data_IF_970093890879
#
_entry.id   IF_970093890879
#
_cell.length_a   1.000
_cell.length_b   1.000
_cell.length_c   1.000
_cell.angle_alpha   90.00
_cell.angle_beta   90.00
_cell.angle_gamma   90.00
#
_symmetry.space_group_name_H-M   'P 1'
#
loop_
_entity.id
_entity.type
_entity.pdbx_description
1 polymer ?
#
# COMPACT_ATOMS: atom_id res chain seq x y z
N UNK A 1 5.73 -26.24 -3.78
CA UNK A 1 4.88 -27.20 -3.20
C UNK A 1 4.89 -28.04 -2.27
N UNK A 2 4.49 -28.17 -1.37
CA UNK A 2 4.78 -29.76 0.02
C UNK A 2 4.07 -30.74 -0.64
N UNK A 3 4.52 -31.58 -0.86
CA UNK A 3 3.76 -32.91 -1.28
C UNK A 3 3.47 -33.55 -0.14
N UNK A 4 2.18 -34.02 -0.02
CA UNK A 4 2.04 -35.55 1.09
C UNK A 4 2.78 -36.53 0.65
N UNK A 5 4.23 -36.82 1.47
CA UNK A 5 4.98 -38.25 1.55
C UNK A 5 3.90 -38.99 1.76
N UNK A 6 3.04 -40.02 1.06
CA UNK A 6 2.46 -41.34 0.94
C UNK A 6 3.18 -41.90 1.89
N UNK A 7 4.22 -42.13 2.74
CA UNK A 7 5.13 -42.80 3.24
C UNK A 7 4.35 -43.31 4.24
N UNK A 8 4.44 -45.10 4.48
CA UNK A 8 3.52 -46.19 5.27
C UNK A 8 4.11 -46.96 6.01
N UNK A 9 4.74 -47.06 7.30
CA UNK A 9 5.80 -47.97 7.68
C UNK A 9 4.99 -48.60 8.62
N UNK A 10 4.85 -50.23 8.68
CA UNK A 10 3.92 -50.85 10.22
C UNK A 10 4.85 -51.10 10.74
N UNK A 11 4.77 -51.48 11.97
CA UNK A 11 5.55 -52.89 13.25
C UNK A 11 4.84 -52.83 14.38
N UNK A 12 4.93 -54.29 13.67
CA UNK A 12 4.30 -55.50 13.90
C UNK A 12 4.93 -56.39 15.12
N UNK A 13 4.60 -56.79 16.02
CA UNK A 13 5.34 -57.73 16.96
C UNK A 13 5.41 -56.96 18.24
N UNK A 14 5.03 -55.64 18.34
CA UNK A 14 5.47 -54.82 19.43
C UNK A 14 4.73 -55.29 20.95
N UNK A 15 5.60 -55.35 21.89
CA UNK A 15 5.31 -56.02 23.38
C UNK A 15 4.26 -55.47 23.67
N UNK A 16 3.14 -55.74 24.63
CA UNK A 16 2.38 -55.03 24.65
C UNK A 16 1.95 -54.19 25.89
N UNK A 17 3.26 -55.11 27.15
CA UNK A 17 3.23 -54.86 28.76
C UNK A 17 4.90 -54.73 28.74
N UNK A 18 5.53 -53.94 29.34
CA UNK A 18 6.75 -53.76 29.97
C UNK A 18 7.13 -55.49 30.59
N UNK A 19 8.14 -55.54 31.02
CA UNK A 19 8.28 -57.18 31.49
C UNK A 19 8.74 -57.08 32.73
N UNK A 20 8.79 -55.96 33.71
CA UNK A 20 9.44 -56.07 34.73
C UNK A 20 8.14 -55.81 35.69
N UNK A 21 7.21 -54.28 35.10
CA UNK A 21 6.27 -53.86 36.03
C UNK A 21 4.82 -54.14 35.88
N UNK A 22 4.74 -54.89 33.98
CA UNK A 22 3.55 -55.56 34.04
C UNK A 22 2.79 -53.94 33.43
N UNK A 23 3.21 -53.23 33.33
CA UNK A 23 2.48 -52.61 33.03
C UNK A 23 2.45 -51.61 30.99
N UNK A 24 0.97 -51.59 30.71
CA UNK A 24 0.83 -51.66 29.32
C UNK A 24 1.94 -50.57 28.62
N UNK A 25 2.66 -50.83 27.89
CA UNK A 25 3.66 -49.94 26.87
C UNK A 25 2.53 -49.06 25.76
N UNK A 26 3.60 -47.73 25.51
CA UNK A 26 2.81 -46.89 25.00
C UNK A 26 4.05 -46.42 23.97
N UNK A 27 3.35 -46.50 22.86
CA UNK A 27 4.27 -46.36 21.72
C UNK A 27 4.49 -45.03 20.71
N UNK A 28 5.40 -44.16 20.68
CA UNK A 28 5.17 -42.98 19.92
C UNK A 28 6.20 -43.56 18.62
N UNK A 29 5.94 -42.04 17.78
CA UNK A 29 6.88 -42.01 16.27
C UNK A 29 7.49 -40.85 16.50
N UNK A 30 8.42 -40.12 16.49
CA UNK A 30 8.83 -39.04 16.40
C UNK A 30 9.99 -38.55 15.34
N UNK A 31 9.89 -37.47 14.77
CA UNK A 31 10.79 -37.20 13.78
C UNK A 31 12.43 -36.33 14.38
N UNK A 32 13.27 -37.00 13.82
CA UNK A 32 14.64 -36.63 14.54
C UNK A 32 15.60 -35.15 13.79
N UNK A 33 16.05 -34.89 13.84
CA UNK A 33 16.63 -33.74 13.93
C UNK A 33 18.18 -34.44 13.29
N UNK A 34 18.82 -33.47 12.37
CA UNK A 34 20.66 -33.53 11.55
C UNK A 34 21.12 -34.80 12.65
N UNK A 35 21.14 -34.09 14.26
CA UNK A 35 22.06 -34.83 15.02
C UNK A 35 21.02 -36.34 15.70
N UNK A 36 20.32 -36.67 14.88
CA UNK A 36 19.60 -37.81 15.52
C UNK A 36 18.99 -37.41 16.63
N UNK A 37 18.53 -36.54 17.22
CA UNK A 37 17.38 -36.59 18.19
C UNK A 37 16.14 -36.15 18.09
N UNK A 38 14.88 -36.05 18.67
CA UNK A 38 13.49 -36.81 18.74
C UNK A 38 13.61 -34.87 18.71
N UNK A 39 12.83 -34.94 17.70
CA UNK A 39 12.41 -33.30 17.70
C UNK A 39 10.62 -33.34 18.12
N UNK A 40 11.04 -32.16 19.11
CA UNK A 40 9.43 -32.20 20.06
C UNK A 40 8.56 -31.60 19.24
N UNK A 41 7.06 -31.39 19.27
CA UNK A 41 6.36 -30.48 18.75
C UNK A 41 6.50 -29.19 18.78
N UNK A 42 5.75 -28.65 18.09
CA UNK A 42 6.40 -27.18 17.76
C UNK A 42 7.49 -26.91 17.29
N UNK A 43 8.98 -27.54 17.36
CA UNK A 43 9.99 -27.01 16.96
C UNK A 43 10.35 -27.09 15.48
N UNK A 44 11.27 -26.73 15.24
CA UNK A 44 11.72 -26.53 13.90
C UNK A 44 12.78 -27.12 13.12
N UNK A 45 12.98 -27.77 12.09
CA UNK A 45 13.48 -28.31 11.41
C UNK A 45 14.43 -28.06 9.90
N UNK A 46 15.48 -27.94 9.78
CA UNK A 46 16.04 -27.09 8.23
C UNK A 46 16.21 -28.24 7.41
N UNK A 47 15.63 -28.43 6.47
CA UNK A 47 16.02 -29.11 5.08
C UNK A 47 15.95 -28.01 4.12
N UNK A 48 17.22 -28.48 3.20
CA UNK A 48 17.47 -28.15 1.99
C UNK A 48 17.28 -26.22 1.99
N UNK A 49 18.03 -25.62 3.71
CA UNK A 49 17.93 -24.41 3.72
C UNK A 49 16.77 -23.70 3.94
N UNK A 50 15.42 -24.66 4.24
CA UNK A 50 13.77 -24.33 4.33
C UNK A 50 13.62 -24.71 5.51
N UNK A 51 12.95 -24.26 6.73
CA UNK A 51 12.56 -23.89 7.60
C UNK A 51 11.20 -24.86 7.82
N UNK A 52 10.83 -26.08 8.74
CA UNK A 52 9.81 -26.87 9.03
C UNK A 52 9.28 -26.79 10.54
N UNK A 53 7.84 -26.67 10.79
CA UNK A 53 7.68 -26.48 12.58
C UNK A 53 7.47 -28.23 12.55
N UNK A 54 7.54 -28.62 12.95
CA UNK A 54 6.37 -30.45 13.31
C UNK A 54 5.80 -30.21 14.59
N UNK A 55 4.50 -31.14 13.40
CA UNK A 55 3.66 -31.25 14.44
C UNK A 55 2.89 -33.15 14.50
N UNK A 56 2.77 -33.36 15.62
CA UNK A 56 2.31 -34.35 15.84
C UNK A 56 0.73 -34.85 16.09
N UNK A 57 -0.34 -35.28 14.96
CA UNK A 57 -1.16 -35.04 15.17
C UNK A 57 -1.76 -36.68 15.15
N UNK A 58 -1.93 -37.43 16.11
CA UNK A 58 -1.88 -39.05 16.82
C UNK A 58 -0.70 -39.68 16.21
N UNK A 59 -0.96 -40.23 14.53
CA UNK A 59 0.19 -41.11 14.19
C UNK A 59 0.10 -40.60 12.88
N UNK A 60 0.30 -39.07 12.83
CA UNK A 60 0.83 -38.47 11.49
C UNK A 60 1.81 -38.00 12.24
N UNK A 61 3.09 -37.43 11.44
CA UNK A 61 3.81 -36.01 11.68
C UNK A 61 3.65 -35.35 10.13
N UNK A 62 3.64 -34.00 10.93
CA UNK A 62 3.00 -32.74 9.93
C UNK A 62 4.36 -32.40 9.81
N UNK A 63 4.98 -31.71 9.28
CA UNK A 63 5.83 -30.47 8.57
C UNK A 63 5.49 -29.37 7.88
N UNK A 64 5.10 -28.38 8.66
CA UNK A 64 4.62 -26.88 8.14
C UNK A 64 5.98 -26.14 7.54
N UNK A 65 6.15 -26.10 6.33
CA UNK A 65 6.85 -24.95 5.97
C UNK A 65 6.58 -23.54 6.55
N UNK A 66 7.89 -22.77 7.22
CA UNK A 66 7.73 -21.62 7.27
C UNK A 66 8.91 -20.88 6.67
N UNK A 67 8.58 -19.72 5.86
CA UNK A 67 9.63 -19.03 5.07
C UNK A 67 10.03 -18.06 5.81
N UNK A 68 11.17 -17.75 6.12
CA UNK A 68 11.93 -16.67 5.89
C UNK A 68 11.05 -14.99 5.89
N UNK A 69 10.43 -14.32 6.52
CA UNK A 69 9.50 -13.04 5.70
C UNK A 69 10.24 -12.30 5.41
N UNK A 70 9.80 -11.21 4.72
CA UNK A 70 10.32 -10.26 4.32
C UNK A 70 9.56 -8.96 4.96
N UNK A 71 10.04 -7.85 4.83
CA UNK A 71 9.83 -6.50 5.37
C UNK A 71 9.55 -5.65 4.21
N UNK A 72 8.62 -5.02 3.60
CA UNK A 72 8.20 -4.05 2.72
C UNK A 72 7.70 -2.52 3.57
N UNK A 73 8.29 -1.66 2.66
CA UNK A 73 7.65 -0.19 2.62
C UNK A 73 7.52 0.41 1.39
N UNK A 74 6.30 1.13 1.93
CA UNK A 74 5.94 2.07 0.56
C UNK A 74 6.86 3.30 0.31
N UNK A 75 7.16 3.23 -0.94
CA UNK A 75 8.02 5.03 -1.07
C UNK A 75 6.96 5.95 -1.77
N UNK A 76 6.54 6.87 -0.98
CA UNK A 76 5.81 8.17 -0.81
C UNK A 76 6.02 8.73 -0.88
N UNK A 77 6.14 9.90 -1.42
CA UNK A 77 6.62 11.34 -1.15
C UNK A 77 5.92 12.71 -1.36
N UNK A 78 5.62 13.68 -0.74
CA UNK A 78 5.13 15.66 -1.27
C UNK A 78 6.34 15.93 -1.86
N UNK A 79 5.53 16.86 -2.59
CA UNK A 79 6.22 18.09 -2.81
C UNK A 79 5.14 19.38 -2.95
N UNK A 80 5.65 20.04 -2.70
CA UNK A 80 4.98 21.61 -2.49
C UNK A 80 5.32 22.36 -3.27
N UNK A 81 4.69 22.66 -3.98
CA UNK A 81 5.01 24.09 -5.19
C UNK A 81 4.78 25.34 -4.61
N UNK A 82 5.32 26.48 -5.18
CA UNK A 82 5.03 27.52 -4.67
C UNK A 82 5.63 28.56 -4.14
N UNK A 83 5.99 27.49 -3.14
CA UNK A 83 7.25 28.53 -1.94
C UNK A 83 6.43 29.41 -1.15
N UNK A 84 5.68 28.38 -0.35
CA UNK A 84 4.78 28.96 0.90
C UNK A 84 5.96 29.90 2.11
N UNK A 85 5.21 30.66 2.52
CA UNK A 85 6.35 31.33 3.96
C UNK A 85 6.41 30.23 4.81
N UNK A 86 5.05 29.25 5.22
CA UNK A 86 4.76 28.78 6.34
C UNK A 86 4.75 27.28 5.61
N UNK A 87 5.73 26.16 6.58
CA UNK A 87 4.61 24.91 5.73
C UNK A 87 3.81 24.41 6.60
N UNK A 88 2.65 23.74 5.61
CA UNK A 88 1.45 23.10 5.75
C UNK A 88 1.60 21.47 6.82
N UNK A 89 0.91 21.12 7.16
CA UNK A 89 1.00 19.57 7.41
C UNK A 89 -0.55 18.79 6.39
N UNK A 90 0.35 17.65 5.64
CA UNK A 90 -0.48 17.14 4.95
C UNK A 90 -0.82 15.75 5.42
N UNK A 91 -2.15 15.36 5.04
CA UNK A 91 -2.36 13.94 5.82
C UNK A 91 -2.40 13.11 4.82
N UNK A 92 -2.10 11.32 4.96
CA UNK A 92 -2.08 10.52 3.82
C UNK A 92 -2.81 9.27 4.37
N UNK A 93 -3.56 8.45 3.77
CA UNK A 93 -3.99 7.23 3.93
C UNK A 93 -3.50 6.43 2.89
N UNK A 94 -3.29 5.08 3.67
CA UNK A 94 -3.13 3.84 2.85
C UNK A 94 -4.02 3.03 3.39
N UNK A 95 -4.54 1.53 2.12
CA UNK A 95 -5.81 0.52 2.64
C UNK A 95 -5.07 -0.57 1.67
N UNK A 96 -5.09 -1.60 2.35
CA UNK A 96 -4.95 -2.72 1.46
C UNK A 96 -6.44 -3.02 0.37
N UNK A 97 -6.01 -3.35 -0.60
CA UNK A 97 -7.46 -3.92 -1.48
C UNK A 97 -7.96 -5.21 -0.82
N UNK A 98 -7.46 -5.96 -0.27
CA UNK A 98 -7.60 -6.97 0.32
C UNK A 98 -7.67 -6.82 1.32
N UNK A 99 -8.73 -6.23 2.44
CA UNK A 99 -9.23 -6.49 3.84
C UNK A 99 -7.47 -7.33 5.10
N UNK A 100 -7.58 -8.15 4.71
CA UNK A 100 -6.51 -9.31 5.29
C UNK A 100 -5.44 -9.84 5.02
N UNK A 101 -5.25 -8.76 4.42
CA UNK A 101 -3.59 -8.04 3.84
C UNK A 101 -2.89 -8.06 4.71
N UNK A 102 -1.66 -7.91 5.00
CA UNK A 102 -0.91 -7.51 6.56
C UNK A 102 -0.56 -5.82 5.99
N UNK A 103 -0.68 -4.82 6.76
CA UNK A 103 -1.11 -3.59 7.20
C UNK A 103 0.06 -2.87 8.34
N UNK A 104 1.19 -2.20 8.28
CA UNK A 104 1.67 -1.34 9.08
C UNK A 104 0.97 -1.28 10.49
N UNK A 105 1.76 -1.62 11.87
CA UNK A 105 1.12 -1.14 12.59
C UNK A 105 0.55 0.30 13.54
N UNK A 106 -0.07 0.53 13.85
CA UNK A 106 -1.02 1.86 14.48
C UNK A 106 -2.24 1.35 13.06
N UNK A 107 -2.53 0.89 11.83
CA UNK A 107 -3.32 0.80 11.15
C UNK A 107 -4.64 0.78 12.13
N UNK A 108 -5.93 1.64 11.74
CA UNK A 108 -7.17 0.87 12.24
C UNK A 108 -8.25 0.96 11.69
N UNK A 109 -8.87 -0.07 11.79
CA UNK A 109 -10.32 -0.28 10.92
C UNK A 109 -9.44 -0.67 9.32
N UNK A 110 -8.69 -1.00 9.14
CA UNK A 110 -7.32 -1.27 7.84
C UNK A 110 -7.46 -0.10 6.97
N UNK A 111 -7.04 1.32 7.82
CA UNK A 111 -6.33 2.06 7.49
C UNK A 111 -5.21 2.53 8.07
N UNK A 112 -4.17 2.63 7.23
CA UNK A 112 -3.17 3.57 7.98
C UNK A 112 -2.43 4.75 7.75
N UNK A 113 -3.06 5.79 8.34
CA UNK A 113 -2.55 7.57 8.27
C UNK A 113 -1.13 7.86 8.51
N UNK A 114 -0.71 8.66 7.56
CA UNK A 114 0.90 9.23 7.72
C UNK A 114 0.43 10.90 7.87
N UNK A 115 1.48 11.41 8.08
CA UNK A 115 1.58 12.76 8.13
C UNK A 115 2.97 13.29 7.53
N UNK A 116 3.21 14.87 6.74
CA UNK A 116 4.33 15.29 6.44
C UNK A 116 4.17 16.80 6.36
N UNK A 117 5.18 17.65 6.88
CA UNK A 117 5.31 18.62 6.86
C UNK A 117 5.84 19.23 5.77
N UNK A 118 5.08 20.05 4.88
CA UNK A 118 5.76 20.49 3.73
C UNK A 118 5.87 19.46 2.97
N UNK A 119 7.20 19.85 1.79
CA UNK A 119 7.92 18.67 1.08
C UNK A 119 8.59 17.90 1.65
N UNK A 120 8.45 16.39 2.00
CA UNK A 120 9.26 15.58 1.90
C UNK A 120 8.39 13.93 1.99
N UNK A 121 9.60 12.89 2.79
CA UNK A 121 9.14 11.35 2.31
C UNK A 121 8.11 11.55 3.47
N UNK A 122 7.10 10.24 3.25
CA UNK A 122 5.51 10.12 3.91
C UNK A 122 5.60 8.98 4.52
N UNK A 123 6.16 8.49 5.40
CA UNK A 123 6.28 7.47 6.26
C UNK A 123 5.17 6.90 6.73
N UNK A 124 4.75 5.63 6.07
CA UNK A 124 3.64 4.77 6.60
C UNK A 124 4.13 3.50 7.97
N UNK A 125 5.51 3.92 7.54
CA UNK A 125 6.45 2.70 8.18
C UNK A 125 5.85 1.18 7.60
N UNK A 126 7.37 0.67 7.46
CA UNK A 126 7.91 -0.79 7.06
C UNK A 126 6.75 -1.52 7.84
N UNK A 127 6.78 -2.87 6.88
CA UNK A 127 5.61 -4.12 7.61
C UNK A 127 6.24 -5.65 6.90
N UNK A 128 5.79 -6.45 8.03
CA UNK A 128 6.17 -7.83 7.31
C UNK A 128 4.81 -8.56 6.29
N UNK A 129 5.75 -9.55 5.76
CA UNK A 129 4.55 -10.19 4.89
C UNK A 129 5.72 -11.41 5.34
N UNK A 130 4.49 -12.43 5.61
CA UNK A 130 4.77 -13.87 5.64
C UNK A 130 4.75 -14.82 5.00
N UNK A 131 4.52 -14.34 3.77
CA UNK A 131 3.52 -15.28 2.78
C UNK A 131 3.91 -15.08 1.18
N UNK A 132 4.20 -16.11 0.18
CA UNK A 132 4.26 -15.41 -0.97
C UNK A 132 3.09 -15.32 -1.64
N UNK A 133 2.83 -14.32 -2.77
CA UNK A 133 1.65 -13.82 -2.87
C UNK A 133 1.98 -11.84 -3.42
N UNK A 134 0.75 -11.61 -3.68
CA UNK A 134 0.59 -10.37 -4.47
C UNK A 134 -0.30 -9.78 -3.83
N UNK A 135 0.36 -8.65 -3.46
CA UNK A 135 -0.23 -7.69 -2.18
C UNK A 135 -0.38 -6.65 -2.71
N UNK A 136 -1.30 -5.85 -2.45
CA UNK A 136 -1.88 -4.34 -3.42
C UNK A 136 -2.53 -3.32 -2.05
N UNK A 137 -2.06 -2.41 -2.40
CA UNK A 137 -2.46 -1.14 -1.29
C UNK A 137 -2.62 -0.17 -2.01
N UNK A 138 -3.74 0.25 -1.91
CA UNK A 138 -4.46 2.11 -2.15
C UNK A 138 -3.28 3.19 -1.39
N UNK A 139 -3.01 4.13 -1.94
CA UNK A 139 -2.34 5.48 -1.12
C UNK A 139 -3.53 6.70 -1.83
N UNK A 140 -3.66 7.68 -1.67
CA UNK A 140 -3.99 8.81 -1.24
C UNK A 140 -3.78 9.98 -0.65
N UNK A 141 -3.74 10.96 -0.93
CA UNK A 141 -3.50 12.57 -0.15
C UNK A 141 -4.78 12.97 0.34
N UNK A 142 -5.11 13.43 1.49
CA UNK A 142 -6.79 13.94 2.25
C UNK A 142 -6.41 14.84 1.86
N UNK A 143 -7.70 15.74 1.16
CA UNK A 143 -7.74 17.42 1.22
C UNK A 143 -8.48 17.74 2.69
N UNK A 144 -7.21 17.91 3.04
CA UNK A 144 -7.91 18.95 4.37
C UNK A 144 -8.92 20.39 4.25
N UNK A 145 -8.84 20.67 3.14
CA UNK A 145 -8.65 22.08 3.02
C UNK A 145 -8.35 23.05 3.17
N UNK A 146 -6.83 23.00 3.36
CA UNK A 146 -6.20 24.40 3.54
C UNK A 146 -6.00 25.72 2.49
N UNK A 147 -6.69 26.99 2.91
CA UNK A 147 -6.59 27.37 2.03
C UNK A 147 -5.13 28.20 0.86
N UNK A 148 -5.65 28.41 0.35
CA UNK A 148 -4.46 28.46 -1.17
C UNK A 148 -3.73 27.57 -1.73
N UNK A 149 -4.34 26.36 -1.08
CA UNK A 149 -3.71 25.21 -1.71
C UNK A 149 -4.47 24.26 -2.87
N UNK A 150 -3.43 24.13 -3.64
CA UNK A 150 -4.53 23.01 -4.69
C UNK A 150 -4.15 21.51 -4.27
N UNK A 151 -4.59 20.39 -3.90
CA UNK A 151 -4.25 19.00 -3.41
C UNK A 151 -4.53 18.32 -4.63
N UNK A 152 -3.24 17.58 -4.90
CA UNK A 152 -2.86 16.40 -5.64
C UNK A 152 -4.08 15.15 -5.27
N UNK A 153 -4.86 15.08 -6.34
CA UNK A 153 -5.87 13.89 -6.14
C UNK A 153 -5.63 12.20 -7.28
N UNK A 154 -4.41 12.08 -6.86
CA UNK A 154 -4.05 10.94 -7.70
C UNK A 154 -4.28 9.91 -6.95
N UNK A 155 -4.89 8.71 -7.41
CA UNK A 155 -4.83 7.61 -6.50
C UNK A 155 -3.34 6.60 -7.38
N UNK A 156 -2.91 6.12 -6.04
CA UNK A 156 -1.68 5.49 -6.44
C UNK A 156 -1.92 4.10 -5.67
N UNK A 157 -1.90 3.14 -6.62
CA UNK A 157 -1.63 1.14 -6.07
C UNK A 157 -0.43 0.86 -6.19
N UNK A 158 0.22 0.92 -5.03
CA UNK A 158 1.51 0.21 -4.73
C UNK A 158 1.47 -1.32 -4.32
N UNK A 159 2.08 -2.19 -5.36
CA UNK A 159 2.31 -3.83 -5.43
C UNK A 159 3.28 -4.33 -4.74
N UNK A 160 2.90 -5.10 -3.76
CA UNK A 160 4.46 -5.82 -3.73
C UNK A 160 3.89 -7.37 -3.49
N UNK A 161 5.23 -7.58 -5.16
CA UNK A 161 4.91 -9.18 -5.34
C UNK A 161 5.63 -9.77 -4.80
N UNK A 162 5.86 -10.65 -4.01
CA UNK A 162 6.64 -11.51 -3.08
C UNK A 162 6.71 -13.07 -3.15
N UNK A 163 7.81 -13.28 -3.31
CA UNK A 163 8.37 -14.15 -3.83
C UNK A 163 9.25 -15.44 -2.84
N UNK A 164 9.28 -16.45 -3.11
CA UNK A 164 10.23 -17.33 -1.99
C UNK A 164 11.34 -17.77 -3.01
N UNK A 165 12.60 -17.48 -2.33
CA UNK A 165 13.92 -18.03 -3.23
C UNK A 165 14.51 -18.25 -1.94
N UNK A 166 14.30 -19.64 -1.82
CA UNK A 166 14.94 -21.18 -1.61
C UNK A 166 14.97 -20.58 0.60
N UNK A 167 13.67 -20.17 1.02
CA UNK A 167 13.18 -20.39 2.08
C UNK A 167 12.89 -18.17 2.77
N UNK A 168 13.71 -18.27 2.22
CA UNK A 168 13.51 -16.69 1.93
C UNK A 168 12.49 -15.81 1.14
N UNK A 169 11.48 -15.50 1.47
CA UNK A 169 10.35 -14.25 1.01
C UNK A 169 11.35 -13.09 0.63
N UNK A 170 11.35 -13.10 -0.63
CA UNK A 170 11.75 -11.69 -1.41
C UNK A 170 10.65 -10.57 -2.35
N UNK A 171 10.57 -9.60 -2.05
CA UNK A 171 9.63 -8.71 -2.81
C UNK A 171 9.96 -7.45 -3.54
N UNK A 172 9.32 -7.89 -4.94
CA UNK A 172 9.68 -6.36 -6.12
C UNK A 172 8.59 -5.37 -5.78
N UNK A 173 8.93 -4.30 -5.51
CA UNK A 173 7.41 -3.02 -5.52
C UNK A 173 7.35 -2.65 -6.99
N UNK A 174 5.86 -2.27 -7.33
CA UNK A 174 5.63 -1.65 -8.67
C UNK A 174 4.69 -0.51 -7.83
N UNK A 175 4.23 0.76 -8.47
CA UNK A 175 3.77 1.52 -8.31
C UNK A 175 3.54 1.97 -9.71
N UNK A 176 1.71 2.30 -9.54
CA UNK A 176 1.40 2.62 -10.42
C UNK A 176 -0.04 3.56 -10.30
N UNK A 177 -0.33 4.50 -11.28
CA UNK A 177 -1.37 5.44 -10.99
C UNK A 177 -2.46 4.94 -11.44
N UNK A 178 -3.92 5.40 -11.08
CA UNK A 178 -4.96 5.05 -11.49
C UNK A 178 -5.76 5.02 -13.35
N UNK A 179 -4.66 5.31 -13.95
CA UNK A 179 -4.37 5.75 -15.48
C UNK A 179 -3.58 4.52 -16.07
N UNK A 180 -2.79 3.26 -15.26
CA UNK A 180 -1.68 2.27 -15.59
C UNK A 180 -0.27 3.16 -15.84
N UNK A 181 -0.11 4.09 -15.73
CA UNK A 181 1.20 4.18 -15.61
C UNK A 181 1.85 4.03 -14.78
N UNK A 182 3.00 3.30 -14.67
CA UNK A 182 3.84 2.98 -13.57
C UNK A 182 5.36 4.08 -13.65
N UNK A 183 5.24 4.26 -12.29
CA UNK A 183 6.19 5.39 -11.51
C UNK A 183 7.43 4.35 -10.63
N UNK A 184 8.04 4.71 -10.09
CA UNK A 184 9.43 4.67 -9.32
C UNK A 184 8.81 4.77 -7.83
N UNK A 185 8.09 5.90 -7.64
CA UNK A 185 7.64 6.21 -6.14
C UNK A 185 6.47 7.08 -6.77
N UNK A 186 5.52 7.10 -5.68
CA UNK A 186 4.11 7.71 -5.29
C UNK A 186 4.77 9.45 -4.51
N UNK A 187 4.48 10.05 -6.13
CA UNK A 187 4.64 11.23 -5.59
C UNK A 187 3.49 12.19 -5.79
N UNK A 188 3.18 12.89 -4.26
CA UNK A 188 1.92 13.65 -4.15
C UNK A 188 1.99 15.36 -4.77
N UNK A 189 1.74 15.83 -5.39
CA UNK A 189 2.28 17.72 -5.52
C UNK A 189 1.17 18.74 -5.16
N UNK A 190 1.57 19.07 -4.29
CA UNK A 190 0.59 20.15 -4.21
C UNK A 190 0.24 21.72 -4.67
N UNK A 191 0.23 22.50 -4.92
CA UNK A 191 0.44 23.86 -5.49
C UNK A 191 -0.24 25.12 -4.96
N UNK A 192 0.72 25.33 -3.70
CA UNK A 192 0.34 26.88 -3.18
C UNK A 192 0.45 27.75 -4.29
N UNK A 193 -0.85 28.58 -4.04
CA UNK A 193 -0.86 30.29 -4.63
C UNK A 193 -1.39 31.19 -3.43
N UNK A 194 -0.23 31.90 -3.40
CA UNK A 194 -0.43 33.07 -2.60
C UNK A 194 -1.96 33.65 -2.95
N UNK A 195 -2.12 34.60 -1.71
CA UNK A 195 -3.67 35.10 -1.64
C UNK A 195 -3.31 36.41 -2.89
N UNK A 196 -4.32 37.02 -3.33
CA UNK A 196 -3.56 38.28 -4.15
C UNK A 196 -4.41 39.36 -2.97
N UNK A 197 -3.25 40.14 -2.75
CA UNK A 197 -3.77 41.72 -1.66
C UNK A 197 -4.56 42.15 -3.17
N UNK A 198 -6.16 42.49 -2.88
CA UNK A 198 -6.29 43.50 -3.65
C UNK A 198 -6.12 44.93 -2.92
N UNK A 199 -5.39 45.88 -3.43
CA UNK A 199 -5.37 47.11 -3.26
C UNK A 199 -6.59 47.61 -2.13
N UNK A 200 -6.37 48.26 -0.63
CA UNK A 200 -7.03 48.78 -0.15
C UNK A 200 -7.03 50.02 -1.15
N UNK A 201 -8.10 50.60 -1.83
CA UNK A 201 -7.86 51.72 -2.25
C UNK A 201 -8.95 52.93 -1.26
N UNK A 202 -7.97 53.25 -0.05
CA UNK A 202 -8.16 54.12 0.92
C UNK A 202 -8.01 55.58 0.40
N UNK A 203 -9.43 55.84 -0.23
CA UNK A 203 -10.34 56.75 -0.89
C UNK A 203 -11.41 57.44 0.58
N UNK A 204 -10.03 58.18 1.57
CA UNK A 204 -10.80 59.29 2.42
C UNK A 204 -10.42 60.76 1.57
N UNK A 205 -10.94 61.02 0.25
CA UNK A 205 -10.41 61.62 -0.93
C UNK A 205 -11.95 61.80 -1.33
N UNK A 206 -12.61 63.29 -0.44
CA UNK A 206 -13.71 63.94 -1.00
C UNK A 206 -13.17 64.30 -1.83
N UNK A 207 -13.14 63.90 -3.49
CA UNK A 207 -12.87 65.22 -4.91
C UNK A 207 -13.99 64.26 -5.28
N UNK A 208 -14.68 65.30 -6.45
CA UNK A 208 -15.90 64.78 -7.65
C UNK A 208 -15.34 63.38 -8.15
N UNK A 209 -16.02 62.47 -9.32
CA UNK A 209 -15.97 61.41 -9.79
C UNK A 209 -16.27 62.22 -10.82
N UNK A 210 -14.72 61.96 -11.44
CA UNK A 210 -14.42 61.90 -13.04
C UNK A 210 -14.59 60.31 -13.80
N UNK A 211 -15.36 60.50 -13.85
CA UNK A 211 -15.67 59.25 -14.93
C UNK A 211 -14.81 59.49 -16.05
N UNK A 212 -13.89 58.93 -16.57
CA UNK A 212 -13.04 59.04 -17.69
C UNK A 212 -12.42 57.72 -18.39
N UNK A 213 -12.65 56.44 -18.99
CA UNK A 213 -12.63 55.91 -20.03
C UNK A 213 -11.46 54.57 -19.99
N UNK A 214 -12.25 53.53 -19.48
CA UNK A 214 -11.84 52.37 -20.22
C UNK A 214 -13.09 51.75 -21.10
N UNK A 215 -12.55 51.61 -22.43
CA UNK A 215 -13.04 51.17 -23.40
C UNK A 215 -12.38 50.23 -24.03
N UNK A 216 -13.15 48.84 -23.92
CA UNK A 216 -12.66 47.57 -23.84
C UNK A 216 -12.41 46.86 -25.51
N UNK A 217 -11.42 46.50 -25.84
CA UNK A 217 -10.47 45.86 -26.76
C UNK A 217 -11.81 44.21 -26.91
N UNK A 218 -11.67 43.67 -27.62
CA UNK A 218 -12.10 42.65 -28.65
C UNK A 218 -13.60 42.10 -28.72
N UNK A 219 -14.24 42.52 -29.79
CA UNK A 219 -15.15 40.96 -30.64
C UNK A 219 -14.61 40.96 -31.98
N UNK A 220 -14.03 40.65 -32.98
CA UNK A 220 -14.36 40.29 -34.24
C UNK A 220 -15.28 38.90 -34.61
N UNK A 221 -15.53 38.55 -35.56
CA UNK A 221 -16.58 37.56 -36.39
C UNK A 221 -17.82 38.18 -36.23
N UNK A 222 -18.49 38.11 -37.23
CA UNK A 222 -18.65 37.82 -38.46
C UNK A 222 -20.06 37.17 -38.72
N UNK A 223 -20.73 37.62 -39.70
CA UNK A 223 -21.47 36.27 -40.59
C UNK A 223 -22.42 37.61 -41.87
N UNK A 224 -21.35 37.13 -42.99
CA UNK A 224 -22.66 36.98 -44.49
C UNK A 224 -23.59 37.99 -45.02
N UNK A 225 -23.64 38.42 -45.61
CA UNK A 225 -24.55 39.46 -46.45
C UNK A 225 -26.13 37.72 -47.29
N UNK A 226 -26.86 38.70 -47.15
CA UNK A 226 -28.01 37.44 -48.45
C UNK A 226 -28.50 39.12 -48.99
N UNK A 227 -28.91 39.10 -50.12
CA UNK A 227 -29.28 39.68 -51.30
C UNK A 227 -30.41 39.15 -51.82
N UNK A 228 -31.62 39.40 -51.69
CA UNK A 228 -32.89 39.82 -52.55
C UNK A 228 -33.44 38.54 -52.98
N UNK A 229 -34.45 38.78 -52.08
CA UNK A 229 -35.64 37.66 -53.15
C UNK A 229 -36.72 38.84 -53.68
N UNK A 230 -37.25 39.03 -54.62
CA UNK A 230 -38.50 39.86 -55.17
C UNK A 230 -39.35 38.86 -55.38
N UNK A 231 -40.65 38.39 -54.13
CA UNK A 231 -41.98 38.39 -54.93
C UNK A 231 -43.41 39.30 -54.84
N UNK A 232 -43.48 39.89 -55.85
CA UNK A 232 -45.14 40.47 -55.96
C UNK A 232 -45.96 39.84 -55.53
N UNK A 233 -46.96 40.43 -55.08
CA UNK A 233 -48.42 40.44 -55.29
C UNK A 233 -49.30 41.35 -54.28
N UNK A 234 -49.58 42.72 -54.69
CA UNK A 234 -50.92 42.45 -55.69
C UNK A 234 -50.40 42.97 -57.35
#
# INVERSE_FOLDING_TARGET
>A
MIKTNHFTAIFSNLPVTDTITSTANVYTVKELDGDGNAVEEGNSITIDSRDFTVHYDGTKIVNTYVPNPVLVDPPVKKIVEGNPTNASTFHFEMKAINPTDPMPAGSINGVKQATVIGSGEVEFGAFEITQAGTYQYVIREINDGIANYTYDTTLYTITFDVRDVAGQLVASTRVEKADGTVVNEAVFTNVYKAPVSTPKTGDSSHLPIYIGAIIIALIGFGFARIKKIQSNKQ
#
